data_IF_746962646520
#
_entry.id   IF_746962646520
#
_cell.length_a   1.000
_cell.length_b   1.000
_cell.length_c   1.000
_cell.angle_alpha   90.00
_cell.angle_beta   90.00
_cell.angle_gamma   90.00
#
_symmetry.space_group_name_H-M   'P 1'
#
loop_
_entity.id
_entity.type
_entity.pdbx_description
1 polymer ?
#
# COMPACT_ATOMS: atom_id res chain seq x y z
N UNK A 1 -34.44 17.34 -30.22
CA UNK A 1 -33.75 18.82 -30.87
C UNK A 1 -32.02 18.91 -29.94
N UNK A 2 -30.98 18.59 -30.09
CA UNK A 2 -30.26 17.99 -29.42
C UNK A 2 -29.40 19.07 -28.55
N UNK A 3 -29.18 19.03 -27.77
CA UNK A 3 -28.44 20.41 -26.84
C UNK A 3 -26.55 19.69 -27.06
N UNK A 4 -26.46 19.98 -28.11
CA UNK A 4 -24.55 19.62 -27.65
C UNK A 4 -23.86 20.63 -27.28
N UNK A 5 -23.69 21.00 -25.80
CA UNK A 5 -22.80 21.25 -25.03
C UNK A 5 -21.60 20.92 -25.15
N UNK A 6 -20.51 21.26 -25.99
CA UNK A 6 -19.54 21.50 -25.57
C UNK A 6 -18.54 21.07 -24.71
N UNK A 7 -18.64 19.93 -24.26
CA UNK A 7 -17.80 19.45 -23.05
C UNK A 7 -16.32 19.34 -22.87
N UNK A 8 -16.35 20.51 -22.47
CA UNK A 8 -14.49 21.01 -22.31
C UNK A 8 -13.95 20.05 -21.37
N UNK A 9 -13.22 19.52 -22.32
CA UNK A 9 -12.37 18.32 -21.82
C UNK A 9 -11.61 18.81 -20.79
N UNK A 10 -10.83 18.49 -19.68
CA UNK A 10 -10.01 18.89 -19.04
C UNK A 10 -8.68 17.55 -18.72
N UNK A 11 -7.18 18.16 -18.75
CA UNK A 11 -6.42 17.36 -17.89
C UNK A 11 -6.16 17.22 -16.77
N UNK A 12 -7.16 16.08 -16.07
CA UNK A 12 -7.45 16.66 -14.34
C UNK A 12 -6.49 15.23 -13.37
N UNK A 13 -6.07 15.84 -12.45
CA UNK A 13 -6.15 14.84 -10.99
C UNK A 13 -6.11 14.83 -10.28
N UNK A 14 -5.84 14.13 -9.26
CA UNK A 14 -6.01 14.25 -7.86
C UNK A 14 -4.75 14.19 -7.02
N UNK A 15 -4.65 15.12 -5.86
CA UNK A 15 -3.41 15.02 -4.98
C UNK A 15 -4.39 14.50 -3.50
N UNK A 16 -3.63 12.92 -2.83
CA UNK A 16 -4.32 13.49 -1.23
C UNK A 16 -3.49 13.31 -1.10
N UNK A 17 -3.80 14.87 0.45
CA UNK A 17 -3.19 15.12 1.62
C UNK A 17 -3.77 14.46 3.10
N UNK A 18 -3.00 14.70 3.32
CA UNK A 18 -3.62 13.93 5.34
C UNK A 18 -3.18 14.97 6.26
N UNK A 19 -4.06 16.02 6.87
CA UNK A 19 -3.36 17.27 7.78
C UNK A 19 -2.73 18.36 6.76
N UNK A 20 -2.89 18.40 5.62
CA UNK A 20 -1.91 19.18 4.24
C UNK A 20 -0.66 18.27 3.68
N UNK A 21 -0.23 17.07 4.69
CA UNK A 21 0.94 16.61 3.94
C UNK A 21 0.45 15.64 2.59
N UNK A 22 1.14 16.08 1.79
CA UNK A 22 0.91 15.23 0.03
C UNK A 22 1.74 13.20 0.52
N UNK A 23 0.29 12.76 0.62
CA UNK A 23 0.49 11.22 0.38
C UNK A 23 0.36 10.53 -0.82
N UNK A 24 -0.67 10.54 -1.70
CA UNK A 24 -0.32 10.30 -2.73
C UNK A 24 -1.10 11.39 -4.51
N UNK A 25 -0.78 10.80 -5.20
CA UNK A 25 -1.46 11.15 -6.65
C UNK A 25 -2.20 10.27 -7.50
N UNK A 26 -2.74 10.99 -8.55
CA UNK A 26 -3.17 10.12 -9.83
C UNK A 26 -2.30 10.24 -10.86
N UNK A 27 -2.95 9.49 -11.57
CA UNK A 27 -2.68 9.93 -13.05
C UNK A 27 -3.66 10.99 -13.77
N UNK A 28 -2.97 11.75 -14.89
CA UNK A 28 -4.02 13.01 -15.47
C UNK A 28 -4.47 12.06 -16.15
N UNK A 29 -5.85 12.43 -16.05
CA UNK A 29 -6.70 11.91 -17.29
C UNK A 29 -7.47 12.88 -17.70
N UNK A 30 -7.43 12.91 -19.58
CA UNK A 30 -7.89 14.37 -20.36
C UNK A 30 -9.50 13.42 -20.29
N UNK A 31 -10.58 14.00 -19.93
CA UNK A 31 -12.04 14.01 -19.47
C UNK A 31 -12.52 14.88 -19.83
N UNK A 32 -14.07 14.65 -19.84
CA UNK A 32 -15.16 15.80 -18.95
C UNK A 32 -15.45 15.67 -17.73
N UNK A 33 -15.96 16.28 -17.11
CA UNK A 33 -16.65 16.68 -15.73
C UNK A 33 -16.82 15.23 -15.21
N UNK A 34 -17.27 14.42 -15.81
CA UNK A 34 -17.86 13.01 -15.29
C UNK A 34 -17.01 11.88 -15.74
N UNK A 35 -16.29 11.27 -14.99
CA UNK A 35 -14.90 9.94 -15.26
C UNK A 35 -14.60 9.43 -14.40
N UNK A 36 -13.93 8.37 -14.02
CA UNK A 36 -13.24 7.76 -12.83
C UNK A 36 -11.58 7.70 -13.10
N UNK A 37 -10.94 7.68 -12.13
CA UNK A 37 -9.39 7.59 -12.09
C UNK A 37 -9.13 6.22 -11.44
N UNK A 38 -10.33 5.52 -11.17
CA UNK A 38 -10.25 4.02 -10.91
C UNK A 38 -8.98 3.26 -10.07
N UNK A 39 -8.09 4.57 -9.01
CA UNK A 39 -7.07 4.02 -8.96
C UNK A 39 -7.09 3.76 -7.72
N UNK A 40 -6.22 3.04 -6.72
CA UNK A 40 -5.97 2.89 -5.43
C UNK A 40 -4.60 3.03 -4.65
N UNK A 41 -4.89 3.85 -3.53
CA UNK A 41 -4.04 3.58 -2.62
C UNK A 41 -3.81 3.52 -1.33
N UNK A 42 -2.28 2.59 -0.79
CA UNK A 42 -2.24 2.71 0.53
C UNK A 42 -1.50 3.48 1.01
N UNK A 43 -2.13 4.28 2.62
CA UNK A 43 -1.60 5.70 2.69
C UNK A 43 -1.40 5.26 4.54
N UNK A 44 -0.30 5.29 5.00
CA UNK A 44 0.05 5.78 6.44
C UNK A 44 -0.05 6.41 7.09
N UNK A 45 -1.43 6.50 7.60
CA UNK A 45 -1.76 7.04 8.92
C UNK A 45 -0.66 7.42 10.23
N UNK A 46 -0.88 8.19 11.13
CA UNK A 46 0.03 8.60 11.74
C UNK A 46 -1.13 9.82 12.78
N UNK A 47 -1.87 9.57 13.49
CA UNK A 47 -2.78 10.36 14.11
C UNK A 47 -3.27 11.49 12.72
N UNK A 48 -3.73 10.80 11.77
CA UNK A 48 -4.18 11.77 10.93
C UNK A 48 -6.02 12.01 10.73
N UNK A 49 -5.97 13.46 11.09
CA UNK A 49 -7.27 13.93 11.35
C UNK A 49 -8.59 13.94 10.31
N UNK A 50 -7.79 14.62 9.29
CA UNK A 50 -8.21 14.93 7.77
C UNK A 50 -7.88 14.21 6.49
N UNK A 51 -8.41 13.75 5.17
CA UNK A 51 -8.02 13.62 4.40
C UNK A 51 -8.60 14.58 3.63
N UNK A 52 -7.53 15.33 2.88
CA UNK A 52 -7.49 16.38 1.28
C UNK A 52 -7.67 15.13 0.29
N UNK A 53 -8.90 15.56 -0.80
CA UNK A 53 -8.58 15.50 -2.21
C UNK A 53 -8.79 17.01 -3.03
N UNK A 54 -7.48 17.21 -3.48
CA UNK A 54 -7.25 18.20 -4.13
C UNK A 54 -7.09 17.88 -5.91
N UNK A 55 -8.08 18.51 -6.61
CA UNK A 55 -8.17 18.05 -7.75
C UNK A 55 -7.59 19.02 -8.68
N UNK A 56 -6.45 19.05 -9.64
CA UNK A 56 -5.80 20.00 -10.41
C UNK A 56 -6.16 19.35 -11.83
N UNK A 57 -6.44 21.13 -12.33
CA UNK A 57 -5.99 20.80 -13.75
C UNK A 57 -4.16 21.06 -14.43
N UNK A 58 -3.86 20.30 -15.41
CA UNK A 58 -2.61 20.25 -15.81
C UNK A 58 -2.87 20.93 -17.13
N UNK A 59 -2.09 22.35 -17.56
CA UNK A 59 -2.21 22.93 -18.89
C UNK A 59 -0.45 22.61 -19.13
N UNK A 60 -0.37 23.00 -20.86
CA UNK A 60 1.13 22.97 -21.31
C UNK A 60 1.71 24.27 -20.32
N UNK A 61 0.62 25.41 -20.52
CA UNK A 61 1.45 26.75 -20.33
C UNK A 61 0.92 27.55 -18.81
N UNK A 62 -0.11 26.89 -18.39
CA UNK A 62 -0.59 27.38 -17.31
C UNK A 62 -0.46 26.92 -15.86
N UNK A 63 0.60 25.59 -15.63
CA UNK A 63 0.85 25.11 -15.36
C UNK A 63 -0.33 24.27 -13.78
N UNK A 64 0.09 23.81 -13.00
CA UNK A 64 -1.05 23.28 -12.28
C UNK A 64 -2.18 24.15 -11.41
N UNK A 65 -3.22 24.38 -11.68
CA UNK A 65 -4.29 25.10 -11.74
C UNK A 65 -5.16 24.35 -10.39
N UNK A 66 -5.33 24.54 -9.31
CA UNK A 66 -6.52 23.58 -8.54
C UNK A 66 -7.74 24.23 -8.64
N UNK A 67 -8.47 23.21 -8.89
CA UNK A 67 -9.70 23.25 -9.47
C UNK A 67 -11.26 22.98 -8.52
N UNK A 68 -10.67 21.79 -7.67
CA UNK A 68 -11.38 21.34 -6.68
C UNK A 68 -11.17 21.38 -5.44
N UNK A 69 -11.99 21.19 -4.30
CA UNK A 69 -11.30 20.52 -2.97
C UNK A 69 -12.73 19.69 -2.36
N UNK A 70 -12.03 18.58 -1.86
CA UNK A 70 -13.04 17.85 -0.62
C UNK A 70 -12.15 17.04 0.09
N UNK A 71 -12.92 16.80 1.09
CA UNK A 71 -12.54 16.55 2.41
C UNK A 71 -13.43 15.58 3.59
N UNK A 72 -12.39 14.63 4.06
CA UNK A 72 -13.21 14.28 5.17
C UNK A 72 -12.55 13.81 6.69
N UNK A 73 -12.97 13.78 7.69
CA UNK A 73 -13.02 13.85 9.14
C UNK A 73 -12.15 12.25 8.99
N UNK A 74 -11.32 11.82 9.23
CA UNK A 74 -10.86 10.63 9.51
C UNK A 74 -11.48 10.30 10.82
N UNK A 75 -11.33 10.71 12.09
CA UNK A 75 -11.24 10.26 13.04
C UNK A 75 -13.10 10.31 13.00
N UNK A 76 -14.10 10.46 13.02
CA UNK A 76 -15.46 10.58 13.03
C UNK A 76 -15.42 8.86 11.88
N UNK A 77 -15.34 9.07 10.60
CA UNK A 77 -15.40 7.99 9.81
C UNK A 77 -14.80 6.48 10.30
N UNK A 78 -13.63 6.47 10.74
CA UNK A 78 -12.91 5.66 10.86
C UNK A 78 -13.50 4.74 12.23
N UNK A 79 -14.24 5.12 13.42
CA UNK A 79 -14.81 5.05 14.25
C UNK A 79 -16.33 4.16 14.41
N UNK A 80 -16.81 4.61 13.03
CA UNK A 80 -17.60 3.78 12.79
C UNK A 80 -17.90 2.50 12.43
N UNK A 81 -16.55 1.93 11.10
CA UNK A 81 -16.57 0.95 10.04
C UNK A 81 -15.02 1.00 10.19
N UNK A 82 -14.72 -0.36 9.84
CA UNK A 82 -13.41 -0.46 8.93
C UNK A 82 -13.29 -0.22 7.53
N UNK A 83 -14.71 -0.26 6.94
CA UNK A 83 -15.31 -0.33 5.38
C UNK A 83 -15.60 0.93 5.25
N UNK A 84 -15.47 1.55 3.96
CA UNK A 84 -16.36 2.95 4.38
C UNK A 84 -16.66 3.07 2.38
N UNK A 85 -17.83 3.24 1.94
CA UNK A 85 -18.20 3.60 0.40
C UNK A 85 -18.18 5.28 0.51
N UNK A 86 -18.27 6.16 -0.20
CA UNK A 86 -18.10 7.85 0.46
C UNK A 86 -18.17 8.56 -1.15
N UNK A 87 -19.68 9.34 -1.03
CA UNK A 87 -20.07 10.47 -2.03
C UNK A 87 -19.71 11.78 -0.65
N UNK A 88 -18.23 12.31 -1.62
CA UNK A 88 -17.45 13.42 -1.06
C UNK A 88 -18.04 14.25 -2.06
N UNK A 89 -18.63 15.46 -1.41
CA UNK A 89 -18.69 16.60 -2.09
C UNK A 89 -17.88 17.64 -2.51
N UNK A 90 -17.21 17.60 -3.31
CA UNK A 90 -16.45 18.66 -3.81
C UNK A 90 -17.26 20.32 -4.58
N UNK A 91 -16.09 21.25 -3.66
CA UNK A 91 -16.14 22.90 -4.18
C UNK A 91 -15.61 22.95 -5.22
N UNK A 92 -15.89 23.85 -5.75
CA UNK A 92 -17.35 24.80 -6.02
C UNK A 92 -18.37 24.12 -6.33
N UNK A 93 -18.57 22.31 -6.73
CA UNK A 93 -19.17 21.39 -7.45
C UNK A 93 -18.76 20.24 -7.70
N UNK A 94 -19.64 19.40 -7.61
CA UNK A 94 -19.48 17.77 -7.98
C UNK A 94 -19.60 16.84 -6.76
N UNK A 95 -19.47 15.59 -6.84
CA UNK A 95 -19.27 14.71 -6.25
C UNK A 95 -18.00 13.79 -6.25
N UNK A 96 -17.01 13.33 -5.63
CA UNK A 96 -15.58 12.41 -5.80
C UNK A 96 -16.57 10.81 -4.62
N UNK A 97 -16.89 9.93 -5.61
CA UNK A 97 -16.67 8.41 -5.19
C UNK A 97 -15.68 8.52 -4.94
N UNK A 98 -15.87 7.13 -3.49
CA UNK A 98 -14.40 6.60 -3.26
C UNK A 98 -14.75 5.38 -2.45
N UNK A 99 -13.81 4.60 -2.41
CA UNK A 99 -14.20 3.30 -1.24
C UNK A 99 -12.56 3.56 -0.25
N UNK A 100 -13.00 3.25 0.66
CA UNK A 100 -11.62 3.51 1.85
C UNK A 100 -12.00 2.25 2.98
N UNK A 101 -10.81 1.69 3.17
CA UNK A 101 -10.87 0.44 3.55
C UNK A 101 -9.63 0.73 4.96
N UNK A 102 -9.59 0.95 6.05
CA UNK A 102 -9.12 0.83 7.43
C UNK A 102 -8.68 -0.28 8.08
N UNK A 103 -7.00 -0.88 8.31
CA UNK A 103 -6.33 -1.81 9.02
C UNK A 103 -5.49 -1.28 10.08
N UNK A 104 -5.87 -1.58 10.97
CA UNK A 104 -5.74 -1.47 12.26
C UNK A 104 -4.13 -1.84 12.24
N UNK A 105 -2.80 -1.39 13.07
CA UNK A 105 -1.32 -1.35 12.62
C UNK A 105 -1.50 -2.74 13.50
N UNK A 106 -2.47 -3.08 14.59
CA UNK A 106 -2.51 -4.34 15.20
C UNK A 106 -2.92 -6.10 13.73
N UNK A 107 -3.83 -5.50 13.18
CA UNK A 107 -3.69 -6.14 11.93
C UNK A 107 -2.73 -6.48 10.84
N UNK A 108 -2.25 -5.16 10.65
CA UNK A 108 -1.55 -4.90 9.99
C UNK A 108 0.03 -5.44 9.79
N UNK A 109 0.33 -5.57 11.47
CA UNK A 109 1.64 -6.00 12.12
C UNK A 109 0.94 -7.83 12.03
N UNK A 110 -0.48 -8.06 12.77
CA UNK A 110 -0.24 -9.24 12.45
C UNK A 110 0.04 -10.65 11.63
N UNK A 111 1.59 -10.89 11.84
CA UNK A 111 1.96 -11.56 10.84
C UNK A 111 1.24 -12.82 11.13
N UNK A 112 -0.70 -13.64 10.76
CA UNK A 112 -0.59 -14.58 11.10
C UNK A 112 -0.20 -15.62 10.68
N UNK A 113 0.34 -16.49 11.48
CA UNK A 113 1.07 -18.22 11.16
C UNK A 113 0.12 -18.38 9.95
N UNK A 114 0.21 -18.41 8.82
CA UNK A 114 -0.39 -19.42 8.03
C UNK A 114 -0.96 -20.55 8.77
N UNK A 115 -1.83 -21.23 9.21
CA UNK A 115 -2.25 -22.25 10.54
C UNK A 115 -1.49 -23.12 10.25
N UNK A 116 -0.65 -23.82 11.61
CA UNK A 116 -0.16 -24.61 11.12
C UNK A 116 -0.63 -25.58 10.68
N UNK A 117 -0.37 -26.18 9.61
CA UNK A 117 -1.07 -27.36 8.73
C UNK A 117 -0.09 -27.98 9.10
N UNK A 118 -0.58 -28.84 10.70
CA UNK A 118 0.21 -30.12 11.08
C UNK A 118 0.54 -30.97 10.12
N UNK A 119 1.30 -30.59 9.14
CA UNK A 119 1.74 -31.93 8.48
C UNK A 119 3.31 -31.81 9.44
N UNK A 120 3.70 -33.73 10.03
CA UNK A 120 4.42 -33.84 10.15
C UNK A 120 6.10 -33.55 9.45
N UNK A 121 6.29 -32.63 10.22
CA UNK A 121 7.73 -32.19 9.61
C UNK A 121 8.08 -31.10 8.91
N UNK A 122 7.40 -29.86 9.21
CA UNK A 122 7.81 -28.76 8.86
C UNK A 122 7.55 -27.61 10.08
N UNK A 123 8.53 -26.62 10.17
CA UNK A 123 8.23 -25.81 11.56
C UNK A 123 7.40 -24.90 11.38
N UNK A 124 7.04 -24.50 12.79
CA UNK A 124 5.97 -23.27 13.04
C UNK A 124 6.43 -22.00 12.74
N UNK A 125 5.73 -21.34 12.30
CA UNK A 125 6.65 -20.11 11.66
C UNK A 125 7.90 -19.37 12.83
N UNK A 126 8.34 -18.78 12.57
CA UNK A 126 9.39 -17.83 13.57
C UNK A 126 8.40 -15.99 14.20
N UNK A 127 8.05 -15.84 12.98
CA UNK A 127 7.22 -14.73 12.80
C UNK A 127 5.81 -14.63 13.73
N UNK A 128 5.38 -13.72 14.36
CA UNK A 128 4.09 -14.01 14.78
C UNK A 128 4.03 -15.15 16.28
N UNK A 129 5.28 -15.30 16.11
CA UNK A 129 4.95 -16.22 17.70
C UNK A 129 6.12 -15.23 18.58
N UNK A 130 5.54 -15.80 20.22
CA UNK A 130 6.19 -15.09 20.92
C UNK A 130 8.13 -15.55 20.91
N UNK A 131 8.79 -14.48 21.48
CA UNK A 131 10.15 -14.32 21.38
C UNK A 131 10.87 -15.74 22.20
N UNK A 132 10.34 -15.52 23.66
CA UNK A 132 10.43 -16.97 24.23
C UNK A 132 10.48 -18.19 23.62
N UNK A 133 9.09 -18.37 22.84
CA UNK A 133 8.59 -19.72 22.54
C UNK A 133 9.58 -19.76 20.99
N UNK A 134 10.01 -19.14 20.63
CA UNK A 134 10.92 -19.37 19.56
C UNK A 134 12.49 -19.73 19.91
N UNK A 135 13.09 -18.81 20.86
CA UNK A 135 13.85 -19.04 21.48
C UNK A 135 14.18 -20.80 21.95
N UNK A 136 13.05 -20.82 22.94
CA UNK A 136 13.04 -22.37 23.47
C UNK A 136 13.17 -23.36 22.46
N UNK A 137 12.16 -23.10 21.64
CA UNK A 137 12.38 -24.31 20.62
C UNK A 137 13.65 -24.40 19.37
N UNK A 138 14.16 -23.32 19.38
CA UNK A 138 15.59 -23.51 18.59
C UNK A 138 16.60 -24.09 19.90
N UNK A 139 16.40 -23.37 20.62
CA UNK A 139 17.41 -24.36 21.99
C UNK A 139 17.02 -25.91 22.07
N UNK A 140 16.15 -26.52 22.02
CA UNK A 140 15.91 -27.73 21.87
C UNK A 140 16.17 -28.45 20.75
N UNK A 141 16.04 -27.80 19.56
CA UNK A 141 16.26 -28.05 18.15
C UNK A 141 17.96 -28.40 18.40
N UNK A 142 18.52 -27.13 18.96
CA UNK A 142 20.44 -27.28 18.61
C UNK A 142 20.48 -28.83 19.44
N UNK A 143 19.97 -28.77 21.03
CA UNK A 143 20.43 -30.16 22.02
C UNK A 143 20.06 -31.25 21.33
N UNK A 144 19.10 -31.86 20.34
CA UNK A 144 18.65 -33.20 19.81
C UNK A 144 19.45 -32.92 18.90
N UNK A 145 19.78 -32.54 17.73
CA UNK A 145 20.43 -32.20 16.52
C UNK A 145 22.15 -31.86 16.38
N UNK A 146 23.06 -32.59 17.36
CA UNK A 146 24.50 -32.46 17.75
C UNK A 146 25.07 -31.80 16.40
N UNK A 147 25.14 -30.80 16.24
CA UNK A 147 25.90 -30.08 14.99
C UNK A 147 26.35 -28.44 15.23
N UNK A 148 27.26 -28.06 14.12
CA UNK A 148 27.79 -26.68 14.80
C UNK A 148 27.13 -25.68 13.78
N UNK A 149 25.98 -26.17 12.84
CA UNK A 149 24.94 -25.53 12.21
C UNK A 149 23.46 -24.58 12.78
N UNK A 150 23.62 -25.70 14.52
CA UNK A 150 22.13 -24.45 15.10
C UNK A 150 22.82 -23.72 16.23
N UNK A 151 23.92 -23.01 16.02
CA UNK A 151 24.67 -21.67 16.90
C UNK A 151 23.60 -20.54 15.97
N UNK A 152 23.55 -20.76 14.42
CA UNK A 152 22.75 -19.56 14.24
C UNK A 152 20.98 -19.62 14.12
N UNK A 153 20.34 -18.42 14.85
CA UNK A 153 19.28 -18.68 14.80
C UNK A 153 18.00 -18.94 13.72
N UNK A 154 17.60 -19.43 13.37
CA UNK A 154 16.74 -19.71 12.26
C UNK A 154 16.57 -19.10 11.41
N UNK A 155 15.95 -17.58 12.13
CA UNK A 155 15.71 -16.19 10.93
C UNK A 155 16.50 -15.76 10.07
N UNK A 156 18.27 -16.24 10.67
CA UNK A 156 19.19 -15.49 9.94
C UNK A 156 19.66 -16.73 9.06
N UNK A 157 19.89 -18.01 9.27
CA UNK A 157 19.78 -18.98 8.21
C UNK A 157 19.02 -19.12 7.39
N UNK A 158 17.11 -18.71 7.58
CA UNK A 158 16.23 -18.76 6.44
C UNK A 158 16.55 -17.65 5.74
N UNK A 159 16.94 -16.52 6.19
CA UNK A 159 16.97 -15.22 5.34
C UNK A 159 18.31 -15.40 4.15
N UNK A 160 19.45 -15.82 4.94
CA UNK A 160 20.64 -16.29 3.81
C UNK A 160 20.07 -17.19 2.75
N UNK A 161 19.60 -18.38 3.12
CA UNK A 161 19.00 -19.54 2.35
C UNK A 161 18.49 -19.10 1.45
N UNK A 162 17.17 -18.27 1.57
CA UNK A 162 16.36 -17.28 0.82
C UNK A 162 16.95 -16.15 -0.14
N UNK A 163 18.54 -15.46 0.43
CA UNK A 163 19.04 -14.53 -0.39
C UNK A 163 19.76 -15.40 -1.27
N UNK A 164 20.69 -16.61 -0.97
CA UNK A 164 21.09 -17.20 -1.87
C UNK A 164 20.50 -18.20 -3.17
N UNK A 165 18.97 -18.70 -2.35
CA UNK A 165 18.17 -19.10 -3.75
C UNK A 165 17.74 -18.32 -4.42
N UNK A 166 17.22 -17.23 -4.01
CA UNK A 166 17.47 -15.72 -5.22
C UNK A 166 18.53 -15.49 -6.52
N UNK A 167 19.67 -15.96 -5.65
CA UNK A 167 20.73 -15.33 -6.64
C UNK A 167 21.09 -14.39 -6.07
N UNK A 168 22.45 -13.90 -5.33
CA UNK A 168 23.33 -12.88 -5.61
C UNK A 168 23.42 -12.15 -6.84
N UNK A 169 23.10 -11.94 -7.74
CA UNK A 169 22.61 -11.92 -9.05
C UNK A 169 23.20 -10.02 -9.49
N UNK A 170 23.96 -9.28 -8.55
CA UNK A 170 24.49 -8.05 -8.49
C UNK A 170 25.99 -8.42 -8.84
N UNK A 171 26.40 -8.83 -9.85
CA UNK A 171 27.54 -8.48 -10.29
C UNK A 171 27.25 -6.81 -10.65
N UNK A 172 27.74 -6.22 -9.81
CA UNK A 172 28.65 -4.65 -10.03
C UNK A 172 29.47 -5.16 -10.97
N UNK A 173 29.68 -4.94 -12.39
CA UNK A 173 30.30 -4.74 -13.35
C UNK A 173 29.29 -4.20 -14.56
N UNK A 174 29.17 -2.82 -15.10
CA UNK A 174 28.29 -2.17 -15.54
C UNK A 174 28.01 -3.04 -17.47
N UNK A 175 26.57 -3.68 -17.20
CA UNK A 175 25.89 -3.64 -18.31
C UNK A 175 24.52 -3.84 -18.32
N UNK A 176 23.99 -2.74 -17.97
CA UNK A 176 22.32 -2.78 -18.43
C UNK A 176 21.87 -3.67 -19.62
N UNK A 177 21.35 -5.21 -19.39
CA UNK A 177 20.40 -5.49 -21.11
C UNK A 177 18.88 -5.17 -20.58
N UNK A 178 18.46 -3.86 -20.57
CA UNK A 178 17.09 -4.10 -20.89
C UNK A 178 16.22 -5.25 -22.08
N UNK A 179 15.84 -6.09 -21.28
CA UNK A 179 15.02 -6.66 -22.68
C UNK A 179 13.35 -6.41 -22.41
N UNK A 180 12.81 -6.12 -23.50
CA UNK A 180 11.65 -6.14 -23.40
C UNK A 180 10.54 -7.17 -23.44
N UNK A 181 9.89 -6.89 -22.50
CA UNK A 181 8.71 -7.69 -22.23
C UNK A 181 7.51 -6.99 -22.42
N UNK A 182 6.61 -7.23 -23.84
CA UNK A 182 5.66 -6.75 -24.19
C UNK A 182 4.15 -8.08 -23.15
N UNK A 183 3.41 -7.69 -22.87
CA UNK A 183 2.10 -7.95 -22.16
C UNK A 183 2.25 -8.36 -20.97
#
# INVERSE_FOLDING_TARGET
LGAGGNSVVRDLYCVLECDGVHKARTVVRTADLVFDWDETFELDLVSNRELDFLIYSWDPQYRHKLCYKGSVQLAALLSESPVHQLAVKIEPRGTLYMRLHHTTPQQTFLRKPKQPLMTRGKTQGIFGSELETVVNRESIASEILKGDALNIPTIVRRCVEEVERRGLDIIVAGKTRISPRTW
#
